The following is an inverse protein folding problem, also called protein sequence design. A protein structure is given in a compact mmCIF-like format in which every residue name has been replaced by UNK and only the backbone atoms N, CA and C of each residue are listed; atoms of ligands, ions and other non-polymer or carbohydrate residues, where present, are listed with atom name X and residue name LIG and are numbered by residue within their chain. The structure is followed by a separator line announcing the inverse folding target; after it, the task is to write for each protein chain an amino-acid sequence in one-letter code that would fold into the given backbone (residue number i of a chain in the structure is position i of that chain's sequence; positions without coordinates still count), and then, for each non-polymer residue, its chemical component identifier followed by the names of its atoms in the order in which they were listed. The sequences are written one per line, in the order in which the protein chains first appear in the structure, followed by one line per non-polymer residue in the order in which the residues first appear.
data_IF_898526833974
#
_entry.id   IF_898526833974
#
_cell.length_a   1.000
_cell.length_b   1.000
_cell.length_c   1.000
_cell.angle_alpha   90.00
_cell.angle_beta   90.00
_cell.angle_gamma   90.00
#
_symmetry.space_group_name_H-M   'P 1'
#
loop_
_entity.id
_entity.type
_entity.pdbx_description
1 polymer ?
#
# COMPACT_ATOMS: atom_id res chain seq x y z
N UNK A 1 10.58 -3.23 14.27
CA UNK A 1 8.82 -3.24 13.44
C UNK A 1 9.49 -3.79 12.06
N UNK A 2 8.53 -4.57 11.61
CA UNK A 2 8.75 -5.62 10.33
C UNK A 2 8.20 -4.32 9.42
N UNK A 3 8.48 -4.46 8.35
CA UNK A 3 8.41 -3.38 6.96
C UNK A 3 6.43 -4.07 6.58
N UNK A 4 6.18 -5.05 6.38
CA UNK A 4 4.20 -5.25 6.54
C UNK A 4 4.00 -4.90 8.02
N UNK A 5 4.18 -4.50 8.79
CA UNK A 5 3.33 -3.96 10.13
C UNK A 5 3.77 -2.78 9.63
N UNK A 6 4.46 -1.63 8.92
CA UNK A 6 3.95 -0.46 8.71
C UNK A 6 3.09 -0.22 7.98
N UNK A 7 3.47 -1.20 6.67
CA UNK A 7 2.30 -0.81 5.64
C UNK A 7 1.33 -1.14 6.24
N UNK A 8 0.77 -2.00 6.89
CA UNK A 8 -0.56 -2.56 7.75
C UNK A 8 -1.00 -1.06 8.51
N UNK A 9 -0.36 -0.61 9.18
CA UNK A 9 -0.33 0.34 10.19
C UNK A 9 -0.88 1.67 9.22
N UNK A 10 -0.19 2.31 8.15
CA UNK A 10 -0.92 2.87 7.17
C UNK A 10 -2.15 3.19 6.57
N UNK A 11 -2.60 1.68 5.92
CA UNK A 11 -3.58 1.34 5.43
C UNK A 11 -4.71 1.30 6.71
N UNK A 12 -4.44 1.16 8.13
CA UNK A 12 -5.62 1.66 9.09
C UNK A 12 -5.38 3.03 9.10
N UNK A 13 -4.62 3.83 9.25
CA UNK A 13 -4.91 5.10 9.61
C UNK A 13 -5.69 5.55 8.52
N UNK A 14 -5.15 5.35 7.26
CA UNK A 14 -6.09 5.97 5.93
C UNK A 14 -7.66 5.52 5.94
N UNK A 15 -7.57 4.46 6.67
CA UNK A 15 -9.49 4.08 6.67
C UNK A 15 -9.89 4.62 7.48
N UNK A 16 -9.01 5.12 8.98
CA UNK A 16 -9.88 5.71 10.04
C UNK A 16 -9.95 7.34 9.68
N UNK A 17 -9.15 7.81 9.11
CA UNK A 17 -9.23 9.42 8.10
C UNK A 17 -10.89 9.42 7.17
N UNK A 18 -10.25 8.17 6.74
CA UNK A 18 -11.53 8.41 5.30
C UNK A 18 -12.87 8.06 6.04
N UNK A 19 -12.92 7.43 7.00
CA UNK A 19 -14.34 7.19 8.04
C UNK A 19 -14.78 8.19 8.60
N UNK A 20 -14.09 9.66 8.24
CA UNK A 20 -14.55 10.30 9.42
C UNK A 20 -15.17 11.16 7.77
N UNK A 21 -14.63 11.20 6.90
CA UNK A 21 -15.16 12.34 5.46
C UNK A 21 -16.75 11.85 5.30
N UNK A 22 -16.38 10.20 5.04
CA UNK A 22 -18.01 9.11 4.95
C UNK A 22 -19.28 9.30 5.60
N UNK A 23 -18.19 9.36 7.29
CA UNK A 23 -19.55 9.66 8.05
C UNK A 23 -19.87 11.00 7.97
N UNK A 24 -19.31 11.95 8.11
CA UNK A 24 -19.90 13.42 7.64
C UNK A 24 -20.58 13.83 5.93
N UNK A 25 -20.43 13.13 5.15
CA UNK A 25 -20.84 13.22 4.16
C UNK A 25 -22.54 12.68 4.35
N UNK A 26 -22.17 11.23 4.81
CA UNK A 26 -23.42 10.47 4.64
C UNK A 26 -24.81 11.17 5.91
N UNK A 27 -23.80 11.40 7.29
CA UNK A 27 -24.56 12.64 8.22
C UNK A 27 -24.94 14.29 8.13
N UNK A 28 -24.52 14.26 6.67
CA UNK A 28 -24.44 16.08 6.20
C UNK A 28 -25.87 15.60 5.42
N UNK A 29 -25.79 14.90 4.71
CA UNK A 29 -27.08 14.58 3.77
C UNK A 29 -28.49 14.09 4.11
N UNK A 30 -28.16 13.34 5.08
CA UNK A 30 -29.19 12.70 5.77
C UNK A 30 -29.75 14.36 6.77
N UNK A 31 -28.98 15.39 7.38
CA UNK A 31 -29.17 16.35 8.05
C UNK A 31 -30.40 17.16 6.97
N UNK A 32 -29.29 17.46 5.65
CA UNK A 32 -30.22 18.37 4.71
C UNK A 32 -31.09 18.32 4.42
N UNK A 33 -31.74 16.71 4.20
CA UNK A 33 -32.85 16.41 3.36
C UNK A 33 -34.04 16.37 4.73
N UNK A 34 -33.82 16.52 5.86
CA UNK A 34 -34.86 16.83 6.73
C UNK A 34 -34.95 18.34 7.31
N UNK A 35 -36.92 18.01 7.71
CA UNK A 35 -37.18 19.19 8.18
C UNK A 35 -36.76 19.40 9.17
N UNK A 36 -36.03 21.00 9.93
CA UNK A 36 -35.89 20.85 11.39
C UNK A 36 -36.61 20.78 12.32
N UNK A 37 -38.23 20.51 12.41
CA UNK A 37 -38.66 20.30 13.33
C UNK A 37 -38.95 18.22 13.44
N UNK A 38 -38.72 17.59 12.65
CA UNK A 38 -38.71 16.21 12.65
C UNK A 38 -36.78 15.63 13.27
N UNK A 39 -36.04 16.55 13.15
CA UNK A 39 -34.71 16.21 13.10
C UNK A 39 -34.89 15.31 14.88
N UNK A 40 -35.26 16.03 15.74
CA UNK A 40 -35.38 15.38 17.33
C UNK A 40 -35.91 13.64 17.39
N UNK A 41 -36.84 13.67 16.52
CA UNK A 41 -37.88 12.82 16.67
C UNK A 41 -37.51 11.71 15.57
N UNK A 42 -36.96 11.55 14.47
CA UNK A 42 -36.78 10.96 13.54
C UNK A 42 -35.09 10.77 13.26
N UNK A 43 -34.33 12.16 13.89
CA UNK A 43 -33.11 12.02 13.39
C UNK A 43 -31.94 11.46 14.18
N UNK A 44 -33.11 11.40 15.79
CA UNK A 44 -32.32 10.94 17.15
C UNK A 44 -31.32 9.34 16.90
N UNK A 45 -31.83 8.29 15.89
CA UNK A 45 -31.10 7.14 16.02
C UNK A 45 -30.01 7.14 15.29
N UNK A 46 -30.28 8.19 14.13
CA UNK A 46 -29.43 8.26 12.98
C UNK A 46 -27.96 8.58 13.52
N UNK A 47 -28.27 9.77 14.17
CA UNK A 47 -27.37 10.69 14.63
C UNK A 47 -26.54 10.02 15.70
N UNK A 48 -27.19 9.06 16.95
CA UNK A 48 -27.02 8.54 17.76
C UNK A 48 -26.10 7.49 17.12
N UNK A 49 -25.87 6.99 16.53
CA UNK A 49 -25.11 5.87 15.23
C UNK A 49 -23.89 6.38 14.86
N UNK A 50 -24.29 8.03 14.32
CA UNK A 50 -22.79 8.49 13.80
C UNK A 50 -21.97 9.08 15.17
N UNK A 51 -22.44 9.00 15.69
CA UNK A 51 -21.82 9.15 17.28
C UNK A 51 -21.45 7.78 17.98
N UNK A 52 -21.82 6.79 18.01
CA UNK A 52 -21.39 6.26 18.24
C UNK A 52 -20.06 5.11 17.45
N UNK A 53 -20.48 5.56 16.00
CA UNK A 53 -19.57 4.85 14.86
C UNK A 53 -18.06 5.95 15.23
N UNK A 54 -18.60 7.39 15.67
CA UNK A 54 -17.38 8.57 15.89
C UNK A 54 -17.04 7.94 17.12
N UNK A 55 -17.14 7.84 17.73
CA UNK A 55 -16.42 7.24 18.91
C UNK A 55 -16.02 5.90 18.91
N UNK A 56 -15.98 4.88 18.25
CA UNK A 56 -15.46 3.69 18.14
C UNK A 56 -14.27 3.62 17.21
N UNK A 57 -14.59 4.45 16.06
CA UNK A 57 -13.36 5.33 15.37
C UNK A 57 -12.28 5.80 16.03
N UNK A 58 -12.61 7.01 17.31
CA UNK A 58 -11.85 7.62 17.71
C UNK A 58 -10.55 6.43 18.80
N UNK A 59 -11.39 5.67 19.37
CA UNK A 59 -11.02 4.19 19.83
C UNK A 59 -9.88 3.67 19.36
N UNK A 60 -10.45 3.43 18.27
CA UNK A 60 -9.31 2.73 16.75
C UNK A 60 -8.33 3.62 17.01
N UNK A 61 -8.16 4.64 16.65
CA UNK A 61 -7.17 5.81 16.07
C UNK A 61 -5.89 5.86 17.80
N UNK A 62 -6.96 5.86 19.00
CA UNK A 62 -6.02 5.78 20.08
C UNK A 62 -5.60 4.44 20.28
N UNK A 63 -6.03 3.22 20.01
CA UNK A 63 -5.35 2.02 20.26
C UNK A 63 -4.07 1.68 19.20
N UNK A 64 -4.47 2.12 18.33
CA UNK A 64 -3.00 2.64 17.17
C UNK A 64 -2.39 3.08 17.47
N UNK A 65 -2.41 4.14 18.35
CA UNK A 65 -1.37 5.10 18.54
C UNK A 65 -0.72 4.75 19.80
N UNK A 66 -1.25 4.26 20.66
CA UNK A 66 -0.72 3.74 21.97
C UNK A 66 0.10 2.29 21.67
N UNK A 67 -0.21 1.98 20.63
CA UNK A 67 0.47 0.21 20.27
C UNK A 67 -0.02 -0.69 21.34
N UNK A 68 -1.29 -0.98 21.68
CA UNK A 68 -1.81 -1.98 22.60
C UNK A 68 -2.41 -3.23 22.06
N UNK A 69 -2.55 -3.20 20.67
CA UNK A 69 -2.75 -4.52 19.55
C UNK A 69 -2.50 -4.52 18.36
N UNK A 70 -1.67 -5.70 17.77
CA UNK A 70 -1.32 -6.02 16.54
C UNK A 70 -2.45 -6.02 15.71
N UNK A 71 -1.93 -5.20 14.33
CA UNK A 71 -2.67 -3.90 13.31
C UNK A 71 -3.63 -4.87 12.85
N UNK A 72 -3.33 -6.14 12.30
CA UNK A 72 -4.17 -7.09 11.91
C UNK A 72 -5.04 -7.45 12.84
N UNK A 73 -5.14 -7.21 14.53
CA UNK A 73 -6.73 -8.02 15.09
C UNK A 73 -7.36 -6.39 15.01
N UNK A 74 -6.76 -5.30 15.33
CA UNK A 74 -7.00 -4.25 15.21
C UNK A 74 -8.16 -4.38 13.65
N UNK A 75 -7.90 -4.21 12.92
CA UNK A 75 -8.23 -4.49 11.61
C UNK A 75 -9.70 -5.01 11.67
N UNK A 76 -9.64 -6.68 11.78
CA UNK A 76 -10.70 -7.46 11.85
C UNK A 76 -11.87 -6.65 13.25
N UNK A 77 -11.19 -6.51 14.52
CA UNK A 77 -12.37 -5.53 15.16
C UNK A 77 -13.10 -4.43 14.06
N UNK A 78 -12.01 -3.83 13.61
CA UNK A 78 -12.99 -2.71 12.74
C UNK A 78 -13.40 -3.23 11.86
N UNK A 79 -13.27 -4.13 11.22
CA UNK A 79 -14.51 -4.37 9.96
C UNK A 79 -15.94 -5.09 10.87
N UNK A 80 -15.24 -6.33 11.82
CA UNK A 80 -16.66 -6.84 12.72
C UNK A 80 -17.63 -5.38 13.38
N UNK A 81 -16.90 -4.53 13.23
CA UNK A 81 -17.56 -3.57 13.92
C UNK A 81 -18.10 -2.40 13.55
N UNK A 82 -18.21 -2.44 12.04
CA UNK A 82 -18.35 -1.83 10.70
C UNK A 82 -19.82 -2.95 10.29
N UNK A 83 -19.31 -4.24 10.40
CA UNK A 83 -20.73 -5.11 9.71
C UNK A 83 -21.82 -4.96 10.76
N UNK A 84 -21.15 -4.76 12.06
CA UNK A 84 -22.75 -4.63 12.97
C UNK A 84 -23.43 -3.51 13.20
N UNK A 85 -22.69 -2.39 13.04
CA UNK A 85 -23.47 -1.24 13.01
C UNK A 85 -24.15 -0.65 11.86
N UNK A 86 -23.80 -0.91 10.61
CA UNK A 86 -24.18 -1.45 9.56
C UNK A 86 -26.09 -2.21 9.51
N UNK A 87 -25.27 -3.60 10.40
CA UNK A 87 -26.62 -4.80 10.51
C UNK A 87 -27.62 -3.95 11.31
N UNK A 88 -27.54 -3.20 12.75
CA UNK A 88 -28.30 -2.18 13.51
C UNK A 88 -28.92 -1.24 12.25
N UNK A 89 -28.59 -0.54 11.44
CA UNK A 89 -29.09 -0.15 10.99
C UNK A 89 -30.28 -0.61 9.66
N UNK A 90 -29.86 -1.07 8.93
CA UNK A 90 -30.65 -2.24 8.24
C UNK A 90 -31.70 -3.13 8.80
N UNK A 91 -31.64 -3.68 10.52
CA UNK A 91 -32.48 -4.00 10.76
C UNK A 91 -33.33 -2.86 11.33
N UNK A 92 -33.36 -2.03 10.99
CA UNK A 92 -34.30 -0.79 11.25
C UNK A 92 -35.14 -0.13 10.60
N UNK A 93 -34.69 -0.07 9.14
CA UNK A 93 -34.61 0.97 7.91
C UNK A 93 -35.20 0.02 6.66
N UNK A 94 -34.50 -1.68 6.92
CA UNK A 94 -34.59 -2.90 5.89
C UNK A 94 -33.88 -2.23 4.79
N UNK A 95 -33.51 -3.90 4.51
CA UNK A 95 -32.44 -4.23 3.39
C UNK A 95 -33.35 -4.34 2.21
N UNK A 96 -34.39 -4.13 1.71
CA UNK A 96 -34.66 -3.97 0.00
C UNK A 96 -34.49 -2.76 -0.23
N UNK A 97 -34.41 -1.85 0.51
CA UNK A 97 -33.94 -0.32 -0.17
C UNK A 97 -32.41 0.20 -0.31
N UNK A 98 -32.12 1.14 -0.79
CA UNK A 98 -30.97 1.50 -1.19
C UNK A 98 -29.74 1.36 -0.06
N UNK A 99 -30.41 0.94 1.54
CA UNK A 99 -29.74 1.10 2.55
C UNK A 99 -28.81 -0.38 2.69
N UNK A 100 -29.45 -0.93 1.85
CA UNK A 100 -28.88 -2.63 1.46
C UNK A 100 -27.60 -2.50 1.15
N UNK A 101 -27.13 -1.70 0.43
CA UNK A 101 -25.90 -1.52 -0.45
C UNK A 101 -24.70 -1.25 0.57
N UNK A 102 -24.81 -0.69 1.59
CA UNK A 102 -24.33 -0.61 3.03
C UNK A 102 -23.52 -1.51 3.15
N UNK A 103 -23.54 -2.64 2.87
CA UNK A 103 -22.71 -4.10 2.89
C UNK A 103 -21.92 -4.21 2.07
N UNK A 104 -21.88 -3.32 0.58
CA UNK A 104 -20.51 -3.16 -0.14
C UNK A 104 -19.71 -2.19 0.44
N UNK A 105 -20.08 -1.35 1.31
CA UNK A 105 -18.90 -0.52 1.80
C UNK A 105 -18.04 -1.45 2.95
N UNK A 106 -18.69 -2.44 3.99
CA UNK A 106 -17.89 -3.38 4.60
C UNK A 106 -16.93 -4.34 3.88
N UNK A 107 -17.36 -5.15 3.13
CA UNK A 107 -16.64 -5.40 1.95
C UNK A 107 -15.58 -5.21 1.36
N UNK A 108 -15.51 -3.89 0.76
CA UNK A 108 -14.67 -2.76 0.47
C UNK A 108 -13.99 -2.48 1.68
N UNK A 109 -14.05 -1.74 2.60
CA UNK A 109 -13.50 -1.65 3.08
C UNK A 109 -12.20 -2.98 3.95
N UNK A 110 -13.07 -3.98 4.56
CA UNK A 110 -12.32 -5.23 4.58
C UNK A 110 -10.97 -6.20 3.32
N UNK A 111 -11.46 -5.37 2.23
CA UNK A 111 -10.91 -5.45 0.87
C UNK A 111 -9.15 -4.70 1.03
N UNK A 112 -9.46 -4.18 1.82
CA UNK A 112 -8.00 -2.88 1.97
C UNK A 112 -7.45 -3.51 3.28
N UNK A 113 -8.00 -4.03 4.30
CA UNK A 113 -7.68 -4.10 5.52
C UNK A 113 -7.10 -5.28 6.07
N UNK A 114 -7.52 -6.32 5.41
CA UNK A 114 -7.43 -8.02 5.56
C UNK A 114 -6.94 -9.04 4.43
N UNK A 115 -6.65 -10.33 4.92
CA UNK A 115 -5.82 -11.12 4.05
C UNK A 115 -7.14 -11.44 3.12
N UNK A 116 -6.55 -12.38 1.98
CA UNK A 116 -8.03 -12.94 1.51
C UNK A 116 -9.14 -13.62 2.30
N UNK A 117 -8.73 -14.13 3.30
CA UNK A 117 -9.08 -15.20 4.26
C UNK A 117 -10.31 -14.46 5.16
N UNK A 118 -10.07 -13.09 5.48
CA UNK A 118 -10.69 -12.18 6.15
C UNK A 118 -11.40 -11.90 5.23
N UNK A 119 -11.19 -11.34 4.20
CA UNK A 119 -12.16 -10.51 3.23
C UNK A 119 -13.67 -11.71 3.04
N UNK A 120 -13.09 -13.04 2.43
CA UNK A 120 -14.13 -13.66 2.78
C UNK A 120 -14.97 -14.06 3.39
N UNK A 121 -14.09 -14.36 5.12
CA UNK A 121 -15.63 -14.12 6.06
C UNK A 121 -15.95 -13.42 5.89
N UNK A 122 -15.50 -12.20 5.87
CA UNK A 122 -16.71 -10.71 6.29
C UNK A 122 -17.82 -10.49 4.88
N UNK A 123 -17.11 -10.99 3.88
CA UNK A 123 -18.52 -11.19 2.60
C UNK A 123 -19.18 -12.19 3.04
N UNK A 124 -18.98 -13.27 3.25
CA UNK A 124 -19.75 -14.64 3.83
C UNK A 124 -21.04 -14.07 4.72
N UNK A 125 -20.10 -13.44 5.76
CA UNK A 125 -21.06 -13.08 7.18
C UNK A 125 -22.01 -11.50 6.64
N UNK A 126 -21.86 -10.41 5.36
CA UNK A 126 -22.84 -10.13 5.02
C UNK A 126 -23.85 -10.43 4.13
N UNK A 127 -23.75 -11.52 3.28
CA UNK A 127 -24.12 -12.42 2.59
C UNK A 127 -25.66 -13.29 3.45
N UNK A 128 -24.89 -13.67 4.74
CA UNK A 128 -25.61 -14.43 5.57
C UNK A 128 -27.00 -13.46 6.62
N UNK A 129 -26.32 -11.87 6.65
CA UNK A 129 -26.86 -10.84 7.46
C UNK A 129 -28.15 -10.78 6.54
N UNK A 130 -27.44 -10.30 5.32
CA UNK A 130 -28.85 -9.44 4.21
C UNK A 130 -29.41 -10.32 4.01
N UNK A 131 -29.32 -11.78 3.38
CA UNK A 131 -30.41 -12.98 3.76
C UNK A 131 -31.18 -12.77 5.17
N UNK A 132 -30.83 -12.62 6.12
CA UNK A 132 -31.57 -12.82 7.34
C UNK A 132 -32.24 -11.65 7.39
N UNK A 133 -31.81 -10.30 7.54
CA UNK A 133 -32.89 -9.52 7.10
C UNK A 133 -33.71 -9.55 6.65
N UNK A 134 -33.52 -9.88 5.06
CA UNK A 134 -34.28 -10.00 3.98
C UNK A 134 -35.75 -10.97 4.53
N UNK A 135 -35.36 -12.17 4.81
CA UNK A 135 -36.28 -13.20 5.08
C UNK A 135 -37.14 -12.12 6.66
N UNK A 136 -36.38 -11.73 7.25
CA UNK A 136 -37.35 -11.10 8.59
C UNK A 136 -38.27 -10.12 8.02
N UNK A 137 -37.72 -9.26 6.60
CA UNK A 137 -38.51 -8.35 6.12
C UNK A 137 -39.96 -8.50 5.54
N UNK A 138 -39.73 -9.58 4.96
CA UNK A 138 -40.73 -10.55 3.81
C UNK A 138 -41.85 -11.33 5.12
N UNK A 139 -41.32 -11.67 6.36
CA UNK A 139 -42.15 -12.43 6.90
C UNK A 139 -42.83 -12.19 8.37
N UNK A 140 -42.17 -10.25 8.74
CA UNK A 140 -42.74 -10.34 10.00
C UNK A 140 -42.44 -8.62 9.99
N UNK A 141 -41.94 -8.01 8.94
CA UNK A 141 -42.38 -6.56 8.88
C UNK A 141 -43.32 -5.93 7.90
N UNK A 142 -44.30 -5.18 7.92
CA UNK A 142 -44.59 -4.81 7.03
C UNK A 142 -44.27 -3.44 6.76
N UNK A 143 -42.94 -3.46 6.33
CA UNK A 143 -42.21 -2.37 5.89
C UNK A 143 -42.50 -2.22 4.36
N UNK A 144 -42.97 -0.69 4.03
CA UNK A 144 -43.78 -0.21 2.77
C UNK A 144 -42.80 -0.70 1.64
N UNK A 145 -42.54 -1.57 0.70
CA UNK A 145 -42.04 -1.78 -0.37
C UNK A 145 -41.90 -0.41 -1.10
N UNK A 146 -41.10 0.50 -1.23
CA UNK A 146 -40.36 1.62 -1.47
C UNK A 146 -40.54 1.91 -2.95
N UNK A 147 -41.45 2.66 -3.66
CA UNK A 147 -42.09 2.48 -5.14
C UNK A 147 -41.02 3.14 -5.54
N UNK A 148 -40.68 2.26 -6.89
CA UNK A 148 -39.44 2.28 -7.33
C UNK A 148 -39.75 3.46 -8.33
N UNK A 149 -37.85 4.20 -7.71
CA UNK A 149 -37.12 5.65 -8.26
C UNK A 149 -37.93 5.96 -9.50
N UNK A 150 -39.12 6.75 -9.74
CA UNK A 150 -38.64 7.47 -10.95
C UNK A 150 -38.65 7.30 -12.19
N UNK A 151 -39.08 5.94 -12.39
CA UNK A 151 -39.15 5.05 -13.51
C UNK A 151 -40.79 4.34 -13.89
N UNK A 152 -41.49 4.43 -14.72
CA UNK A 152 -42.79 3.62 -14.53
C UNK A 152 -42.69 2.59 -14.57
N UNK A 153 -43.40 1.35 -13.57
CA UNK A 153 -42.90 -0.21 -13.87
C UNK A 153 -43.14 -0.65 -14.66
N UNK A 154 -41.84 -0.77 -15.67
CA UNK A 154 -42.01 -1.72 -16.86
C UNK A 154 -42.52 -3.41 -16.66
N UNK A 155 -42.08 -3.46 -14.98
CA UNK A 155 -42.24 -4.96 -14.56
C UNK A 155 -43.04 -4.83 -13.38
N UNK A 156 -43.53 -6.18 -13.15
CA UNK A 156 -44.26 -6.43 -12.20
C UNK A 156 -43.74 -6.28 -10.84
N UNK A 157 -44.27 -5.92 -9.19
CA UNK A 157 -43.20 -5.48 -8.19
C UNK A 157 -42.46 -6.39 -7.83
N UNK A 158 -43.26 -7.63 -7.78
CA UNK A 158 -42.24 -9.18 -7.31
C UNK A 158 -40.81 -9.13 -8.22
N UNK A 159 -41.16 -8.68 -9.81
CA UNK A 159 -40.07 -8.78 -10.53
C UNK A 159 -39.04 -7.56 -10.06
N UNK A 160 -39.17 -6.57 -10.26
CA UNK A 160 -38.45 -5.85 -9.59
C UNK A 160 -37.52 -5.92 -7.80
N UNK A 161 -38.59 -6.38 -6.97
CA UNK A 161 -37.73 -7.11 -5.87
C UNK A 161 -36.55 -7.96 -5.90
N UNK A 162 -36.88 -8.96 -7.30
CA UNK A 162 -36.06 -9.80 -7.36
C UNK A 162 -34.67 -9.48 -8.28
N UNK A 163 -35.05 -8.75 -9.07
CA UNK A 163 -33.87 -7.74 -9.44
C UNK A 163 -33.08 -7.25 -8.63
N UNK A 164 -34.01 -6.55 -7.82
CA UNK A 164 -32.65 -5.62 -6.67
C UNK A 164 -32.44 -6.59 -5.59
N UNK A 165 -32.37 -7.67 -5.04
CA UNK A 165 -32.03 -8.76 -4.21
C UNK A 165 -30.79 -9.60 -5.00
N UNK A 166 -31.20 -9.93 -6.91
CA UNK A 166 -29.96 -10.43 -7.47
C UNK A 166 -28.76 -9.48 -7.83
N UNK A 167 -29.19 -8.30 -7.63
CA UNK A 167 -28.45 -6.84 -8.13
C UNK A 167 -27.19 -7.05 -7.08
N UNK A 168 -28.04 -7.44 -5.70
CA UNK A 168 -27.27 -6.84 -4.57
C UNK A 168 -26.35 -8.32 -4.41
N UNK A 169 -26.76 -9.15 -4.69
CA UNK A 169 -26.31 -10.42 -4.17
C UNK A 169 -24.98 -10.46 -5.32
N UNK A 170 -24.99 -10.33 -6.40
CA UNK A 170 -23.97 -10.25 -7.58
C UNK A 170 -22.88 -9.30 -6.97
N UNK A 171 -23.27 -8.08 -6.88
CA UNK A 171 -22.29 -7.21 -6.19
C UNK A 171 -21.42 -7.10 -5.05
N UNK A 172 -21.87 -7.79 -4.13
CA UNK A 172 -21.36 -8.37 -2.53
C UNK A 172 -20.46 -9.72 -3.24
N UNK A 173 -20.80 -10.17 -4.29
CA UNK A 173 -19.90 -11.45 -4.86
C UNK A 173 -18.66 -10.88 -5.95
N UNK A 174 -19.43 -9.96 -6.38
CA UNK A 174 -18.29 -9.17 -7.20
C UNK A 174 -17.17 -8.38 -6.46
N UNK A 175 -17.38 -7.53 -5.71
CA UNK A 175 -16.66 -6.72 -4.89
C UNK A 175 -15.77 -7.67 -3.90
N UNK A 176 -16.33 -8.97 -3.49
CA UNK A 176 -15.54 -9.58 -2.63
C UNK A 176 -14.46 -10.37 -3.69
N UNK A 177 -15.07 -10.98 -4.48
CA UNK A 177 -14.32 -10.96 -5.55
C UNK A 177 -12.78 -10.88 -6.21
N UNK A 178 -13.16 -9.58 -6.46
CA UNK A 178 -11.85 -8.34 -7.29
C UNK A 178 -11.16 -8.48 -5.98
N UNK A 179 -11.50 -7.45 -4.48
CA UNK A 179 -11.07 -7.24 -3.43
C UNK A 179 -9.89 -8.78 -3.44
N UNK A 180 -10.48 -9.60 -3.17
CA UNK A 180 -9.47 -11.06 -2.63
C UNK A 180 -8.42 -10.98 -3.86
N UNK A 181 -8.23 -11.09 -5.11
CA UNK A 181 -8.42 -11.14 -6.19
C UNK A 181 -6.64 -10.15 -6.01
N UNK A 182 -7.03 -9.17 -5.81
CA UNK A 182 -6.56 -7.66 -6.26
C UNK A 182 -5.48 -8.12 -4.40
N UNK A 183 -5.63 -8.44 -3.41
CA UNK A 183 -4.38 -8.62 -2.21
C UNK A 183 -4.11 -9.89 -2.59
N UNK A 184 -4.39 -10.99 -2.96
CA UNK A 184 -3.34 -12.03 -3.59
C UNK A 184 -2.42 -11.54 -4.55
N UNK A 185 -2.86 -10.85 -5.75
CA UNK A 185 -2.18 -10.14 -6.77
C UNK A 185 -1.10 -9.33 -6.09
N UNK A 186 -1.29 -8.58 -5.52
CA UNK A 186 -0.53 -7.15 -4.84
C UNK A 186 0.56 -7.84 -3.89
N UNK A 187 0.23 -8.94 -3.03
CA UNK A 187 0.87 -9.63 -2.55
C UNK A 187 1.93 -10.92 -3.17
N UNK A 188 1.79 -10.91 -4.50
CA UNK A 188 2.64 -11.82 -5.17
C UNK A 188 3.65 -10.63 -5.75
N UNK A 189 3.35 -9.19 -6.61
CA UNK A 189 3.95 -8.35 -7.02
C UNK A 189 4.88 -7.75 -5.86
N UNK A 190 4.61 -7.40 -4.49
CA UNK A 190 5.34 -7.10 -3.66
C UNK A 190 6.53 -8.44 -3.50
N UNK A 191 5.99 -9.03 -3.05
CA UNK A 191 7.45 -10.54 -3.02
C UNK A 191 7.82 -10.55 -4.05
N UNK A 192 7.89 -10.59 -5.36
CA UNK A 192 8.86 -10.49 -6.79
C UNK A 192 9.40 -9.61 -6.89
N UNK A 193 9.67 -8.80 -6.30
CA UNK A 193 10.12 -7.36 -6.22
C UNK A 193 11.01 -7.27 -4.94
N UNK A 194 10.87 -7.44 -3.78
CA UNK A 194 11.97 -7.83 -3.31
C UNK A 194 12.73 -8.52 -3.48
N UNK A 195 12.24 -10.30 -3.91
CA UNK A 195 13.01 -11.27 -4.46
C UNK A 195 13.78 -10.31 -5.69
N UNK A 196 13.52 -10.07 -6.51
CA UNK A 196 14.55 -9.40 -7.65
C UNK A 196 15.62 -8.23 -6.80
N UNK A 197 15.19 -7.79 -6.30
CA UNK A 197 16.01 -6.79 -5.22
C UNK A 197 17.52 -7.21 -4.51
N UNK A 198 16.62 -7.98 -3.76
CA UNK A 198 17.41 -8.94 -2.80
C UNK A 198 18.51 -9.67 -3.71
N UNK A 199 17.99 -10.44 -4.80
CA UNK A 199 19.04 -11.42 -5.68
C UNK A 199 19.85 -10.30 -6.29
N UNK A 200 19.53 -9.62 -7.05
CA UNK A 200 20.56 -8.58 -7.59
C UNK A 200 21.72 -8.27 -6.28
N UNK A 201 21.14 -7.61 -5.32
CA UNK A 201 21.88 -7.23 -4.51
C UNK A 201 22.81 -8.31 -3.88
N UNK A 202 22.51 -9.86 -3.52
CA UNK A 202 23.17 -10.82 -3.73
C UNK A 202 24.20 -11.17 -4.49
N UNK A 203 24.04 -11.10 -5.96
CA UNK A 203 24.93 -11.29 -6.75
C UNK A 203 26.03 -10.06 -6.86
N UNK A 204 25.67 -9.03 -6.21
CA UNK A 204 26.59 -7.86 -6.33
C UNK A 204 27.51 -7.98 -5.16
N UNK A 205 27.40 -8.69 -3.95
CA UNK A 205 28.08 -8.89 -2.56
C UNK A 205 29.12 -10.21 -3.03
N UNK A 206 28.44 -11.14 -3.94
CA UNK A 206 29.57 -12.18 -4.24
C UNK A 206 30.47 -12.11 -5.35
N UNK A 207 30.39 -10.69 -6.09
CA UNK A 207 31.54 -10.91 -7.23
C UNK A 207 32.62 -10.90 -6.95
N UNK A 208 33.70 -11.82 -7.44
CA UNK A 208 35.23 -11.47 -7.29
C UNK A 208 35.98 -10.53 -7.70
N UNK A 209 35.31 -9.06 -8.12
CA UNK A 209 35.76 -8.10 -8.61
C UNK A 209 35.29 -6.44 -7.58
N UNK A 210 36.27 -5.70 -7.24
CA UNK A 210 35.18 -4.14 -6.23
C UNK A 210 34.23 -3.49 -7.55
N UNK A 211 32.95 -3.54 -7.02
CA UNK A 211 31.86 -2.91 -7.83
C UNK A 211 31.98 -1.55 -7.25
N UNK A 212 32.30 -0.62 -7.37
CA UNK A 212 31.60 0.77 -7.28
C UNK A 212 30.61 1.80 -8.52
N UNK A 213 29.49 2.00 -7.59
CA UNK A 213 28.83 2.56 -8.21
C UNK A 213 28.73 4.14 -8.42
N UNK A 214 28.81 5.02 -8.92
CA UNK A 214 28.64 6.66 -8.88
C UNK A 214 27.39 7.15 -9.80
N UNK A 215 27.36 8.22 -9.06
CA UNK A 215 25.70 8.91 -9.94
C UNK A 215 26.34 10.17 -10.33
N UNK A 216 25.52 11.07 -11.21
CA UNK A 216 26.04 11.88 -11.75
C UNK A 216 26.98 12.72 -11.46
N UNK A 217 26.75 12.88 -9.86
CA UNK A 217 27.40 14.31 -9.55
C UNK A 217 28.74 13.09 -8.59
N UNK A 218 29.43 12.16 -9.35
CA UNK A 218 30.85 11.28 -8.80
C UNK A 218 30.30 11.07 -7.37
N UNK A 219 28.91 10.60 -6.85
CA UNK A 219 29.09 10.00 -5.36
C UNK A 219 28.73 8.83 -5.44
N UNK A 220 29.28 8.39 -4.56
CA UNK A 220 29.58 6.56 -4.34
C UNK A 220 27.72 6.34 -4.22
N UNK A 221 27.43 5.36 -4.73
CA UNK A 221 25.89 5.33 -4.94
C UNK A 221 25.72 3.73 -4.53
N UNK A 222 26.79 3.08 -4.48
CA UNK A 222 26.89 1.80 -4.53
C UNK A 222 28.66 1.13 -4.30
N UNK A 223 28.56 0.07 -3.24
CA UNK A 223 30.37 -0.23 -2.51
C UNK A 223 30.33 -1.56 -2.48
N UNK A 224 30.52 -2.26 -3.13
CA UNK A 224 30.49 -4.16 -2.71
C UNK A 224 31.38 -4.80 -2.04
N UNK A 225 31.17 -5.35 -0.89
CA UNK A 225 32.38 -6.01 0.00
C UNK A 225 33.70 -6.18 -0.83
N UNK A 226 34.20 -6.49 -1.80
CA UNK A 226 35.19 -6.72 -3.00
C UNK A 226 35.92 -5.54 -3.12
N UNK A 227 35.37 -4.38 -3.16
CA UNK A 227 35.57 -2.82 -3.06
C UNK A 227 35.80 -2.93 -1.64
N UNK A 228 35.64 -2.70 -0.55
CA UNK A 228 36.35 -2.57 0.91
C UNK A 228 37.16 -3.29 0.92
N UNK A 229 37.46 -4.77 0.25
CA UNK A 229 39.07 -5.48 0.49
C UNK A 229 39.82 -4.95 -0.28
N UNK A 230 39.57 -4.38 -1.25
CA UNK A 230 40.85 -3.34 -2.37
C UNK A 230 41.01 -2.18 -1.62
N UNK A 231 40.03 -1.60 -1.18
CA UNK A 231 40.31 -0.30 -0.58
C UNK A 231 40.50 0.18 0.36
N UNK A 232 40.20 -0.68 1.53
CA UNK A 232 40.39 -0.57 2.88
C UNK A 232 39.51 0.21 3.83
N UNK A 233 38.08 0.54 2.90
CA UNK A 233 37.08 1.79 2.93
C UNK A 233 36.48 0.84 3.51
N UNK A 234 35.17 0.95 4.62
CA UNK A 234 34.04 0.34 4.84
C UNK A 234 32.81 1.25 4.19
N UNK A 235 31.64 0.09 3.32
CA UNK A 235 31.14 0.51 3.06
C UNK A 235 29.89 1.91 3.55
N UNK A 236 29.65 1.68 5.03
CA UNK A 236 29.15 2.81 5.93
C UNK A 236 29.77 4.38 5.69
N UNK A 237 31.24 4.42 5.42
CA UNK A 237 32.20 5.14 5.82
C UNK A 237 32.28 6.13 4.45
N UNK A 238 31.82 5.56 2.92
CA UNK A 238 31.93 5.94 1.87
C UNK A 238 30.88 6.33 1.25
N UNK A 239 29.77 5.46 1.40
CA UNK A 239 28.67 5.88 0.78
C UNK A 239 27.64 7.22 0.80
N UNK A 240 27.39 7.79 -0.35
CA UNK A 240 26.87 9.41 -0.86
C UNK A 240 27.68 10.20 -0.63
N UNK A 241 29.04 9.66 -0.56
CA UNK A 241 29.85 11.04 -0.48
C UNK A 241 30.52 10.84 -1.63
N UNK A 242 31.57 12.03 -2.33
CA UNK A 242 31.99 12.39 -3.59
C UNK A 242 33.56 11.14 -3.73
N UNK A 243 33.86 10.93 -4.91
CA UNK A 243 35.06 10.04 -4.99
C UNK A 243 36.10 10.86 -4.60
N UNK A 244 36.59 12.19 -4.95
CA UNK A 244 37.81 13.54 -4.80
C UNK A 244 37.52 13.48 -2.66
N UNK A 245 36.91 13.25 -2.17
CA UNK A 245 36.35 13.77 -0.97
C UNK A 245 36.69 12.18 -0.02
N UNK A 246 36.31 11.30 -0.90
CA UNK A 246 36.74 9.74 -0.08
C UNK A 246 38.25 9.50 -1.04
N UNK A 247 38.73 9.22 -1.59
CA UNK A 247 40.06 8.82 -2.24
C UNK A 247 40.92 10.11 -2.58
N UNK A 248 41.36 11.06 -1.29
CA UNK A 248 42.18 12.29 -1.14
C UNK A 248 43.45 11.51 -1.66
N UNK A 249 44.06 12.46 -3.02
CA UNK A 249 45.04 12.92 -3.32
C UNK A 249 44.79 12.14 -4.69
N UNK A 250 43.36 11.42 -5.23
CA UNK A 250 43.20 10.41 -6.14
C UNK A 250 43.51 11.50 -7.49
N UNK A 251 44.49 10.31 -8.24
CA UNK A 251 44.70 10.98 -9.86
C UNK A 251 43.48 11.62 -10.48
N UNK A 252 43.67 12.79 -11.33
CA UNK A 252 42.78 13.79 -11.65
C UNK A 252 41.97 12.87 -13.26
N UNK A 253 42.73 12.07 -13.67
CA UNK A 253 42.51 11.11 -14.89
C UNK A 253 40.88 10.32 -14.06
N UNK A 254 40.68 10.20 -13.00
CA UNK A 254 39.20 9.26 -12.44
C UNK A 254 38.46 10.11 -12.72
N UNK A 255 38.47 11.59 -12.01
CA UNK A 255 37.46 12.27 -12.48
C UNK A 255 36.93 12.46 -13.91
N UNK A 256 37.68 12.97 -14.63
CA UNK A 256 38.30 13.12 -16.61
C UNK A 256 37.52 11.94 -16.86
N UNK A 257 38.01 10.63 -16.42
CA UNK A 257 37.46 9.42 -17.12
C UNK A 257 35.81 9.11 -16.72
N UNK A 258 35.38 9.46 -15.37
CA UNK A 258 33.97 9.38 -14.93
C UNK A 258 33.00 10.73 -15.56
N UNK A 259 33.52 11.78 -16.34
CA UNK A 259 32.86 12.84 -16.83
C UNK A 259 33.12 12.44 -18.42
N UNK A 260 33.94 11.77 -18.96
CA UNK A 260 33.92 11.46 -20.35
C UNK A 260 32.72 10.00 -20.49
N UNK A 261 32.58 9.29 -19.50
CA UNK A 261 31.61 7.84 -19.70
C UNK A 261 30.25 8.85 -19.46
N UNK A 262 29.69 9.61 -18.81
CA UNK A 262 28.70 10.44 -18.96
C UNK A 262 28.70 11.20 -20.13
N UNK A 263 29.22 11.62 -20.62
CA UNK A 263 29.45 12.57 -21.65
C UNK A 263 29.51 12.13 -23.27
N UNK A 264 30.17 10.58 -23.26
CA UNK A 264 29.83 9.93 -24.45
C UNK A 264 29.40 8.95 -24.48
N UNK A 265 28.48 8.63 -23.34
CA UNK A 265 28.02 6.50 -23.06
C UNK A 265 28.80 5.88 -23.68
N UNK A 266 30.37 6.10 -23.49
CA UNK A 266 31.24 4.99 -23.84
C UNK A 266 31.77 4.24 -22.71
N UNK A 267 32.43 3.18 -23.12
CA UNK A 267 32.78 2.94 -21.63
C UNK A 267 34.59 3.68 -21.80
N UNK A 268 34.82 3.60 -20.63
CA UNK A 268 36.71 3.92 -20.36
C UNK A 268 37.60 3.22 -19.14
N UNK A 269 38.59 2.46 -20.10
CA UNK A 269 39.38 2.17 -19.49
C UNK A 269 40.49 2.75 -18.55
N UNK A 270 40.91 2.30 -17.46
CA UNK A 270 42.36 2.81 -17.20
C UNK A 270 43.07 1.64 -16.50
N UNK A 271 44.42 1.46 -17.24
CA UNK A 271 44.96 0.78 -16.24
C UNK A 271 45.99 1.17 -15.50
N UNK A 272 46.42 0.34 -14.41
CA UNK A 272 46.81 1.03 -13.79
C UNK A 272 46.92 2.08 -13.00
N UNK A 273 45.43 2.27 -12.88
CA UNK A 273 45.37 3.53 -12.02
C UNK A 273 46.26 3.92 -10.81
N UNK A 274 46.90 4.84 -10.31
CA UNK A 274 46.98 4.91 -9.03
C UNK A 274 45.89 5.56 -8.15
N UNK A 275 45.55 4.15 -7.34
CA UNK A 275 44.16 4.36 -6.08
C UNK A 275 44.74 4.82 -4.90
N UNK A 276 44.92 5.58 -3.76
CA UNK A 276 45.41 5.92 -2.61
C UNK A 276 43.84 4.84 -1.53
N UNK A 277 44.67 3.87 -0.78
CA UNK A 277 43.33 3.29 -0.13
C UNK A 277 43.42 3.81 1.50
N UNK A 278 42.92 3.84 2.33
CA UNK A 278 42.61 3.86 3.25
C UNK A 278 43.65 3.77 4.47
N UNK A 279 44.78 3.17 4.40
CA UNK A 279 46.13 3.08 4.67
C UNK A 279 46.99 4.41 4.52
N UNK A 280 46.78 4.63 3.44
CA UNK A 280 47.36 6.23 3.15
C UNK A 280 48.42 5.72 2.24
N UNK A 281 48.57 4.17 1.79
CA UNK A 281 49.16 3.68 0.37
C UNK A 281 48.86 3.61 -0.81
N UNK A 282 48.84 4.09 -2.25
CA UNK A 282 48.38 3.96 -2.95
C UNK A 282 48.88 2.64 -3.87
N UNK A 283 47.80 1.71 -4.19
CA UNK A 283 47.47 0.80 -4.87
C UNK A 283 47.55 1.26 -6.64
N UNK A 284 48.12 0.19 -7.18
CA UNK A 284 47.59 0.12 -8.78
C UNK A 284 46.33 -0.72 -9.14
N UNK A 285 45.45 -0.43 -9.67
CA UNK A 285 44.17 -0.92 -10.21
C UNK A 285 44.23 -0.51 -11.66
N UNK A 286 43.43 -2.08 -12.04
CA UNK A 286 42.56 -1.97 -13.16
C UNK A 286 41.10 -1.48 -13.28
N UNK A 287 41.02 -0.54 -14.05
CA UNK A 287 39.33 0.16 -14.12
C UNK A 287 38.76 -0.03 -15.38
N UNK A 288 37.25 -0.47 -15.14
CA UNK A 288 36.81 -0.30 -16.20
C UNK A 288 35.64 0.17 -15.55
N UNK A 289 35.05 1.76 -16.45
CA UNK A 289 34.11 2.44 -16.12
C UNK A 289 33.03 2.35 -17.38
N UNK A 290 32.03 2.07 -17.11
CA UNK A 290 30.44 1.79 -18.22
C UNK A 290 29.62 2.78 -17.73
N UNK A 291 28.79 3.33 -18.29
CA UNK A 291 27.22 4.38 -18.59
C UNK A 291 26.29 3.10 -17.77
N UNK A 292 25.90 3.78 -16.75
CA UNK A 292 24.73 3.28 -15.71
C UNK A 292 23.98 3.95 -16.98
N UNK A 293 22.46 3.14 -17.79
CA UNK A 293 21.40 3.83 -18.62
C UNK A 293 20.21 2.85 -18.27
N UNK A 294 19.29 3.84 -17.94
CA UNK A 294 17.77 3.11 -17.67
C UNK A 294 16.72 3.83 -18.58
N UNK A 295 16.01 3.46 -19.08
CA UNK A 295 15.29 3.57 -20.22
C UNK A 295 15.94 4.84 -21.23
N UNK A 296 16.95 4.70 -21.65
CA UNK A 296 17.64 5.53 -22.54
C UNK A 296 18.36 6.50 -22.18
N UNK A 297 18.24 6.83 -20.60
CA UNK A 297 18.82 7.90 -19.68
C UNK A 297 19.92 7.36 -18.77
N UNK A 298 20.94 8.28 -19.16
CA UNK A 298 22.32 7.74 -18.03
C UNK A 298 22.17 8.43 -16.56
N UNK A 299 21.87 7.52 -15.99
CA UNK A 299 21.62 7.35 -14.21
C UNK A 299 22.97 7.98 -13.32
N UNK A 300 24.32 7.30 -13.78
CA UNK A 300 25.61 7.05 -13.36
C UNK A 300 26.81 6.67 -14.23
N UNK A 301 27.68 6.01 -13.62
CA UNK A 301 28.57 5.23 -13.92
C UNK A 301 29.32 4.20 -12.76
N UNK A 302 28.93 2.86 -13.40
CA UNK A 302 29.51 1.60 -13.41
C UNK A 302 31.13 1.34 -12.99
N UNK A 303 31.47 1.51 -12.27
CA UNK A 303 32.82 1.30 -11.63
C UNK A 303 33.41 -0.33 -11.53
N UNK A 304 33.89 -1.35 -11.76
CA UNK A 304 34.98 -2.16 -11.95
C UNK A 304 36.35 -2.12 -11.68
N UNK A 305 36.53 -2.68 -10.25
CA UNK A 305 38.28 -2.60 -9.99
C UNK A 305 38.62 -3.90 -10.15
N UNK A 306 39.77 -4.08 -10.60
CA UNK A 306 40.49 -5.46 -10.94
C UNK A 306 41.99 -5.08 -10.22
N UNK A 307 42.16 -5.41 -8.84
CA UNK A 307 43.64 -5.49 -8.27
C UNK A 307 44.49 -6.73 -9.07
N UNK A 308 45.30 -5.87 -9.66
CA UNK A 308 46.41 -6.74 -9.97
C UNK A 308 47.67 -7.18 -8.82
N UNK A 309 46.90 -7.85 -7.79
CA UNK A 309 47.18 -8.75 -6.74
C UNK A 309 47.36 -10.08 -6.82
N UNK A 310 48.51 -10.34 -7.91
CA UNK A 310 48.76 -11.68 -8.04
C UNK A 310 50.66 -11.74 -8.27
#
# INVERSE_FOLDING_TARGET
MREEDKVQLDRLQWVIRLRFIVIAVLGGNYLIQMPLNQIWNRGSFILSLCVVVLGANMIWHLLLKHRRMPAMNLAYYQCIFDLLAVSIVLFRHGVSGTMGYLFIFVILISGILLPRRGILLIAFSSVVLYFTFLILEVTGRNVPIPPATGLTPLLPEQAMFVVDVAIKGFFFFLVAFACANMQDLIGKMVRESEFERKFNQAIVEVLPTGVIVFDLGSNIVLFNPMAEQITLYKSDEVMGRGLEEVFSGIDPSWSRALERVIESEEEVRLLGAPLPIKNGKTIRVNVRLQPLSIDNQVLGVLCTLFSSLR
#
